data_IF_143836887122
#
_entry.id   IF_143836887122
#
_cell.length_a   1.000
_cell.length_b   1.000
_cell.length_c   1.000
_cell.angle_alpha   90.00
_cell.angle_beta   90.00
_cell.angle_gamma   90.00
#
_symmetry.space_group_name_H-M   'P 1'
#
loop_
_entity.id
_entity.type
_entity.pdbx_description
1 polymer ?
#
# COMPACT_ATOMS: atom_id res chain seq x y z
N UNK A 1 7.73 4.75 -13.59
CA UNK A 1 8.59 3.89 -12.77
C UNK A 1 8.74 2.47 -14.17
N UNK A 2 10.37 2.14 -13.49
CA UNK A 2 10.26 0.85 -14.82
C UNK A 2 11.10 -0.30 -14.36
N UNK A 3 10.22 -1.62 -14.17
CA UNK A 3 11.06 -2.54 -13.37
C UNK A 3 12.09 -2.95 -14.30
N UNK A 4 11.82 -2.94 -15.56
CA UNK A 4 13.21 -3.39 -16.65
C UNK A 4 14.30 -2.11 -16.46
N UNK A 5 14.00 -1.17 -16.30
CA UNK A 5 15.12 -0.28 -15.56
C UNK A 5 15.98 -0.91 -14.39
N UNK A 6 15.61 -1.35 -13.22
CA UNK A 6 16.03 -2.18 -12.23
C UNK A 6 16.63 -3.42 -12.92
N UNK A 7 16.24 -4.36 -13.42
CA UNK A 7 16.15 -5.48 -14.05
C UNK A 7 17.69 -5.10 -14.86
N UNK A 8 17.62 -4.01 -15.59
CA UNK A 8 19.27 -3.31 -16.21
C UNK A 8 20.30 -3.07 -14.83
N UNK A 9 19.63 -2.49 -13.81
CA UNK A 9 21.02 -2.60 -13.24
C UNK A 9 20.97 -3.66 -11.77
N UNK A 10 20.63 -4.51 -12.20
CA UNK A 10 21.10 -5.39 -11.40
C UNK A 10 22.19 -5.97 -12.22
N UNK A 11 21.76 -6.45 -13.60
CA UNK A 11 22.82 -7.37 -14.55
C UNK A 11 23.96 -6.22 -14.74
N UNK A 12 24.57 -4.56 -14.74
CA UNK A 12 25.28 -3.75 -14.56
C UNK A 12 26.16 -4.28 -13.24
N UNK A 13 25.63 -4.71 -12.17
CA UNK A 13 26.18 -4.85 -11.33
C UNK A 13 26.81 -6.52 -10.92
N UNK A 14 26.27 -7.30 -11.69
CA UNK A 14 26.86 -8.53 -12.50
C UNK A 14 27.99 -8.07 -13.00
N UNK A 15 28.34 -7.45 -14.28
CA UNK A 15 28.67 -7.19 -15.18
C UNK A 15 30.13 -6.53 -14.56
N UNK A 16 29.87 -5.65 -13.36
CA UNK A 16 31.05 -4.47 -13.13
C UNK A 16 31.69 -5.69 -12.00
N UNK A 17 30.77 -6.22 -11.18
CA UNK A 17 31.47 -7.29 -10.16
C UNK A 17 32.07 -8.18 -10.25
N UNK A 18 31.63 -9.00 -11.40
CA UNK A 18 32.07 -10.45 -11.82
C UNK A 18 31.24 -11.61 -10.98
N UNK A 19 30.12 -11.01 -9.92
CA UNK A 19 29.32 -11.95 -9.72
C UNK A 19 27.48 -12.08 -10.11
N UNK A 20 27.05 -12.70 -9.30
CA UNK A 20 26.03 -12.75 -10.07
C UNK A 20 25.28 -11.78 -8.77
N UNK A 21 24.28 -11.15 -9.04
CA UNK A 21 23.39 -10.72 -8.07
C UNK A 21 22.80 -11.08 -6.40
N UNK A 22 22.45 -12.55 -6.92
CA UNK A 22 22.54 -13.40 -5.50
C UNK A 22 23.65 -12.99 -4.79
N UNK A 23 24.79 -13.43 -5.19
CA UNK A 23 26.07 -14.08 -4.40
C UNK A 23 26.44 -12.05 -3.85
N UNK A 24 26.26 -11.43 -5.21
CA UNK A 24 26.74 -9.51 -4.50
C UNK A 24 25.69 -9.22 -3.64
N UNK A 25 24.11 -9.36 -3.69
CA UNK A 25 23.64 -8.98 -2.26
C UNK A 25 24.05 -10.12 -1.16
N UNK A 26 23.92 -11.11 -1.51
CA UNK A 26 24.32 -11.78 -0.21
C UNK A 26 25.67 -11.05 0.77
N UNK A 27 27.10 -10.80 -0.05
CA UNK A 27 28.13 -10.55 0.56
C UNK A 27 28.31 -8.85 0.69
N UNK A 28 27.47 -7.87 0.01
CA UNK A 28 27.94 -6.59 0.15
C UNK A 28 26.60 -6.10 0.54
N UNK A 29 25.67 -6.74 0.77
CA UNK A 29 24.73 -5.87 1.66
C UNK A 29 24.17 -6.89 3.02
N UNK A 30 23.76 -8.22 2.92
CA UNK A 30 22.52 -8.81 3.50
C UNK A 30 23.64 -9.18 4.93
N UNK A 31 24.70 -9.96 4.36
CA UNK A 31 25.67 -10.04 5.43
C UNK A 31 26.16 -9.30 6.18
N UNK A 32 27.05 -7.99 5.99
CA UNK A 32 27.30 -7.03 6.93
C UNK A 32 26.43 -6.23 7.50
N UNK A 33 24.67 -6.38 7.02
CA UNK A 33 24.02 -5.79 7.64
C UNK A 33 23.35 -6.67 9.06
N UNK A 34 23.97 -7.93 8.86
CA UNK A 34 23.34 -8.63 9.96
C UNK A 34 21.77 -9.79 9.84
N UNK A 35 21.52 -9.43 8.19
CA UNK A 35 20.49 -9.74 7.67
C UNK A 35 20.50 -11.27 6.89
N UNK A 36 20.50 -11.91 8.09
CA UNK A 36 20.47 -13.35 8.03
C UNK A 36 19.44 -14.16 7.47
N UNK A 37 18.11 -13.48 7.86
CA UNK A 37 17.03 -13.98 6.73
C UNK A 37 16.33 -13.36 5.22
N UNK A 38 17.52 -12.63 4.90
CA UNK A 38 17.03 -12.11 3.77
C UNK A 38 17.97 -12.80 2.56
N UNK A 39 17.45 -12.76 1.46
CA UNK A 39 17.69 -13.29 0.02
C UNK A 39 17.36 -12.95 -0.96
N UNK A 40 18.21 -13.46 -2.32
CA UNK A 40 17.45 -13.35 -3.47
C UNK A 40 17.23 -14.99 -3.80
N UNK A 41 15.51 -14.98 -3.65
CA UNK A 41 14.90 -16.58 -4.04
C UNK A 41 13.81 -16.61 -5.10
N UNK A 42 13.51 -17.69 -5.79
CA UNK A 42 12.68 -17.58 -6.90
C UNK A 42 11.99 -18.78 -6.05
N UNK A 43 10.93 -19.05 -5.43
CA UNK A 43 10.54 -20.66 -5.36
C UNK A 43 10.29 -21.32 -6.34
N UNK A 44 9.82 -20.42 -7.62
CA UNK A 44 9.00 -21.03 -8.83
C UNK A 44 10.55 -21.98 -9.35
N UNK A 45 11.33 -21.48 -9.12
CA UNK A 45 12.68 -21.96 -9.80
C UNK A 45 13.39 -22.87 -9.13
N UNK A 46 13.48 -22.31 -7.85
CA UNK A 46 14.59 -23.14 -6.63
C UNK A 46 14.29 -24.29 -6.06
N UNK A 47 14.00 -25.86 -7.32
CA UNK A 47 13.35 -26.58 -7.08
C UNK A 47 13.92 -27.81 -5.52
N UNK A 48 15.20 -27.12 -5.19
CA UNK A 48 15.80 -27.88 -4.32
C UNK A 48 16.46 -26.89 -3.17
N UNK A 49 16.11 -26.01 -2.88
CA UNK A 49 15.81 -25.45 -1.77
C UNK A 49 14.83 -24.96 -0.14
N UNK A 50 14.34 -25.73 0.45
CA UNK A 50 13.93 -25.44 1.35
C UNK A 50 14.02 -24.56 2.10
N UNK A 51 13.19 -23.31 2.43
CA UNK A 51 13.21 -22.20 3.94
C UNK A 51 12.16 -22.58 4.70
N UNK A 52 12.52 -22.89 5.74
CA UNK A 52 12.23 -22.93 6.82
C UNK A 52 11.11 -21.35 6.81
N UNK A 53 9.98 -21.70 7.58
CA UNK A 53 9.10 -20.62 7.66
C UNK A 53 9.29 -19.73 6.30
N UNK A 54 9.03 -20.06 5.67
CA UNK A 54 8.84 -19.18 3.99
C UNK A 54 6.99 -18.80 4.02
N UNK A 55 6.30 -17.98 3.79
CA UNK A 55 5.61 -17.59 3.69
C UNK A 55 5.13 -17.93 2.01
N UNK A 56 4.01 -18.59 1.86
CA UNK A 56 3.82 -18.33 0.76
C UNK A 56 2.66 -17.37 0.21
N UNK A 57 2.56 -16.67 -1.01
CA UNK A 57 2.15 -16.06 -1.10
C UNK A 57 0.42 -16.61 -2.07
N UNK A 58 -0.64 -15.99 -1.47
CA UNK A 58 -1.59 -16.06 -1.40
C UNK A 58 -3.08 -15.26 -2.59
N UNK A 59 -3.77 -15.66 -3.50
CA UNK A 59 -4.64 -15.20 -3.81
C UNK A 59 -6.12 -15.73 -3.41
N UNK A 60 -7.03 -14.77 -3.62
CA UNK A 60 -8.52 -15.03 -3.30
C UNK A 60 -9.03 -15.47 -4.34
N UNK A 61 -9.69 -16.79 -4.80
CA UNK A 61 -10.49 -17.26 -5.71
C UNK A 61 -11.74 -17.16 -5.47
N UNK A 62 -12.35 -16.12 -6.43
CA UNK A 62 -13.90 -15.60 -5.93
C UNK A 62 -14.76 -17.13 -6.51
N UNK A 63 -14.42 -17.77 -7.15
CA UNK A 63 -15.24 -19.01 -8.02
C UNK A 63 -15.31 -19.87 -6.49
N UNK A 64 -13.84 -19.81 -6.09
CA UNK A 64 -13.72 -21.20 -4.74
C UNK A 64 -14.02 -20.61 -3.69
N UNK A 65 -14.12 -19.42 -3.44
CA UNK A 65 -14.59 -18.63 -2.01
C UNK A 65 -13.23 -18.94 -1.03
N UNK A 66 -12.04 -19.21 -1.41
CA UNK A 66 -11.10 -19.22 -0.59
C UNK A 66 -9.88 -18.97 -1.39
N UNK A 67 -8.65 -18.62 -0.46
CA UNK A 67 -7.07 -18.64 -0.90
C UNK A 67 -6.57 -19.82 -1.54
N UNK A 68 -5.67 -19.42 -2.61
CA UNK A 68 -5.34 -20.36 -3.61
C UNK A 68 -3.90 -19.81 -3.62
N UNK A 69 -2.99 -20.70 -3.89
CA UNK A 69 -1.52 -20.42 -4.58
C UNK A 69 -1.90 -19.70 -6.34
N UNK A 70 -1.25 -18.42 -6.24
CA UNK A 70 -1.33 -17.92 -7.94
C UNK A 70 -1.13 -18.82 -8.77
N UNK A 71 -0.61 -19.73 -8.89
CA UNK A 71 -0.03 -20.68 -9.98
C UNK A 71 -1.43 -21.86 -10.37
N UNK A 72 -2.28 -21.71 -9.54
CA UNK A 72 -3.98 -22.46 -9.69
C UNK A 72 -4.50 -21.70 -10.35
N UNK A 73 -4.19 -20.62 -10.86
CA UNK A 73 -4.93 -19.92 -11.62
C UNK A 73 -4.85 -19.51 -13.16
N UNK A 74 -5.26 -19.50 -14.04
CA UNK A 74 -5.02 -19.68 -15.43
C UNK A 74 -4.30 -17.83 -15.98
N UNK A 75 -5.26 -17.17 -15.44
CA UNK A 75 -4.79 -15.98 -15.37
C UNK A 75 -3.93 -15.18 -14.97
N UNK A 76 -3.12 -16.06 -13.84
CA UNK A 76 -1.62 -15.73 -13.13
C UNK A 76 -0.87 -16.43 -13.97
N UNK A 77 -0.73 -17.27 -15.04
CA UNK A 77 0.10 -18.19 -15.37
C UNK A 77 1.52 -17.57 -15.32
N UNK A 78 1.42 -16.22 -15.70
CA UNK A 78 2.89 -15.28 -15.35
C UNK A 78 3.56 -15.00 -14.95
N UNK A 79 3.17 -15.69 -13.64
CA UNK A 79 4.26 -15.89 -12.20
C UNK A 79 5.13 -17.43 -12.54
N UNK A 80 4.83 -18.05 -13.71
CA UNK A 80 5.95 -18.94 -13.93
C UNK A 80 6.78 -18.13 -14.42
N UNK A 81 6.78 -17.47 -15.63
CA UNK A 81 7.73 -16.69 -16.69
C UNK A 81 8.56 -15.44 -16.26
N UNK A 82 7.72 -14.78 -15.69
CA UNK A 82 8.18 -13.37 -14.99
C UNK A 82 8.88 -13.71 -13.62
N UNK A 83 8.52 -14.74 -12.87
CA UNK A 83 9.07 -14.53 -11.18
C UNK A 83 10.50 -15.23 -11.70
N UNK A 84 11.06 -14.43 -10.77
CA UNK A 84 12.66 -14.46 -10.73
C UNK A 84 13.83 -13.29 -11.52
N UNK A 85 12.98 -12.65 -12.02
CA UNK A 85 13.59 -11.06 -12.66
C UNK A 85 14.05 -10.49 -10.91
N UNK A 86 15.69 -10.15 -11.54
CA UNK A 86 16.46 -9.51 -10.34
C UNK A 86 16.51 -8.40 -10.56
N UNK A 87 16.68 -7.11 -9.20
CA UNK A 87 16.85 -5.85 -9.27
C UNK A 87 15.72 -5.23 -9.17
N UNK A 88 14.40 -5.60 -9.76
CA UNK A 88 12.99 -5.12 -9.30
C UNK A 88 12.17 -5.78 -8.76
N UNK A 89 12.62 -6.82 -8.10
CA UNK A 89 11.88 -7.31 -7.33
C UNK A 89 12.87 -8.68 -6.47
N UNK A 90 11.77 -9.27 -5.68
CA UNK A 90 12.96 -11.12 -5.42
C UNK A 90 13.82 -10.97 -4.33
N UNK A 91 13.45 -9.66 -3.59
CA UNK A 91 14.00 -10.14 -2.39
C UNK A 91 12.98 -10.76 -1.32
N UNK A 92 13.43 -12.01 -0.86
CA UNK A 92 12.91 -12.52 0.48
C UNK A 92 13.41 -12.30 1.49
N UNK A 93 12.58 -11.57 2.74
CA UNK A 93 13.10 -10.80 3.92
C UNK A 93 11.85 -11.24 4.88
N UNK A 94 12.71 -10.78 6.45
CA UNK A 94 11.23 -10.54 7.74
C UNK A 94 11.54 -8.70 7.64
N UNK A 95 10.31 -8.46 8.66
CA UNK A 95 10.83 -7.41 8.53
C UNK A 95 11.44 -6.70 10.52
N UNK A 96 12.20 -7.81 10.87
CA UNK A 96 13.30 -7.70 11.69
C UNK A 96 14.58 -7.09 10.50
N UNK A 97 15.10 -8.16 9.69
CA UNK A 97 15.66 -7.51 8.76
C UNK A 97 15.44 -6.61 7.63
N UNK A 98 14.28 -6.05 7.53
CA UNK A 98 13.74 -4.94 6.94
C UNK A 98 14.11 -3.61 7.79
N UNK A 99 13.69 -4.16 9.06
CA UNK A 99 14.11 -2.72 10.29
C UNK A 99 15.50 -2.76 10.41
N UNK A 100 16.75 -3.76 10.08
CA UNK A 100 18.20 -3.78 9.91
C UNK A 100 18.89 -2.67 8.79
N UNK A 101 17.76 -3.08 7.92
CA UNK A 101 18.55 -2.50 6.47
C UNK A 101 18.08 -0.87 6.42
N UNK A 102 16.70 -0.32 7.07
CA UNK A 102 16.30 0.82 7.24
C UNK A 102 17.66 1.66 7.94
N UNK A 103 17.91 1.07 9.36
CA UNK A 103 18.63 1.28 10.47
C UNK A 103 20.13 1.44 9.82
N UNK A 104 20.46 0.60 8.82
CA UNK A 104 21.57 1.17 7.71
C UNK A 104 21.99 1.96 7.19
N UNK A 105 20.55 2.73 6.93
CA UNK A 105 20.31 4.00 5.74
C UNK A 105 20.58 5.09 6.78
N UNK A 106 19.75 4.92 7.84
CA UNK A 106 19.68 5.82 9.04
C UNK A 106 21.49 6.01 9.09
N UNK A 107 22.20 5.19 9.76
CA UNK A 107 22.96 5.13 10.14
C UNK A 107 24.97 5.23 9.13
N UNK A 108 24.32 5.47 7.70
CA UNK A 108 25.25 5.42 6.50
C UNK A 108 26.40 4.31 6.43
N UNK A 109 25.62 2.75 6.95
CA UNK A 109 26.80 2.14 7.41
C UNK A 109 27.08 1.10 6.24
N UNK A 110 26.63 1.71 4.83
CA UNK A 110 27.15 0.70 3.11
C UNK A 110 27.28 1.97 2.84
N UNK A 111 26.40 2.82 2.60
CA UNK A 111 27.19 4.50 1.41
C UNK A 111 27.73 5.36 2.81
N UNK A 112 28.73 6.22 1.93
CA UNK A 112 29.25 7.23 2.53
C UNK A 112 27.40 8.63 2.23
N UNK A 113 27.62 8.99 3.57
CA UNK A 113 27.14 10.28 3.94
C UNK A 113 26.26 10.93 2.56
N UNK A 114 26.89 10.99 1.51
CA UNK A 114 27.66 11.76 0.32
C UNK A 114 26.47 11.62 -0.77
N UNK A 115 26.47 9.79 -1.33
CA UNK A 115 25.81 8.79 -1.67
C UNK A 115 24.92 8.39 -1.44
N UNK A 116 24.54 8.54 0.02
CA UNK A 116 23.22 8.25 0.58
C UNK A 116 22.19 9.41 0.77
N UNK A 117 22.86 10.08 0.63
CA UNK A 117 22.17 11.95 0.47
C UNK A 117 21.69 12.01 -0.75
N UNK A 118 22.44 11.79 -2.07
CA UNK A 118 22.13 11.15 -3.46
C UNK A 118 21.03 10.39 -3.72
N UNK A 119 21.05 9.21 -2.66
CA UNK A 119 20.39 8.13 -2.80
C UNK A 119 18.84 8.17 -2.54
N UNK A 120 19.10 9.44 -1.30
CA UNK A 120 17.35 9.75 -0.90
C UNK A 120 16.58 11.26 -1.33
N UNK A 121 17.98 11.50 -2.31
CA UNK A 121 17.15 13.00 -2.64
C UNK A 121 16.40 13.34 -3.48
N UNK A 122 14.67 13.13 -3.87
CA UNK A 122 14.08 13.47 -5.02
C UNK A 122 14.50 13.64 -6.42
N UNK A 123 14.86 12.76 -7.28
CA UNK A 123 15.24 12.77 -8.67
C UNK A 123 14.29 13.32 -9.53
N UNK A 124 13.08 12.61 -9.42
CA UNK A 124 11.88 13.21 -10.55
C UNK A 124 10.79 13.37 -9.30
N UNK A 125 9.88 13.60 -9.53
CA UNK A 125 8.23 13.62 -8.90
C UNK A 125 7.19 12.90 -9.63
N UNK A 126 7.06 11.79 -8.77
CA UNK A 126 5.88 10.57 -9.45
C UNK A 126 4.61 11.43 -9.24
N UNK A 127 4.24 12.67 -8.50
CA UNK A 127 3.03 13.32 -8.25
C UNK A 127 3.51 15.06 -8.15
N UNK A 128 3.24 15.72 -9.06
CA UNK A 128 3.65 16.71 -9.10
C UNK A 128 2.85 17.78 -8.17
N UNK A 129 1.63 17.20 -8.12
CA UNK A 129 0.12 18.22 -7.16
C UNK A 129 0.88 17.63 -5.38
N UNK A 130 0.69 16.29 -5.10
CA UNK A 130 0.69 15.29 -4.24
C UNK A 130 2.21 15.77 -3.15
N UNK A 131 3.02 16.56 -4.83
CA UNK A 131 4.79 16.69 -4.02
C UNK A 131 5.56 15.45 -3.63
N UNK A 132 4.95 14.30 -4.09
CA UNK A 132 5.55 12.65 -4.42
C UNK A 132 7.18 12.16 -5.29
N UNK A 133 8.17 12.94 -4.34
CA UNK A 133 9.23 12.46 -5.35
C UNK A 133 9.80 11.02 -5.34
N UNK A 134 10.57 10.43 -6.21
CA UNK A 134 11.49 9.68 -6.35
C UNK A 134 12.73 9.48 -6.34
N UNK A 135 13.40 9.12 -5.37
CA UNK A 135 15.40 9.19 -5.39
C UNK A 135 15.54 8.01 -5.74
N UNK A 136 16.51 7.15 -6.23
CA UNK A 136 17.52 6.09 -6.23
C UNK A 136 16.55 4.47 -5.54
N UNK A 137 15.06 4.79 -5.81
CA UNK A 137 14.81 3.18 -5.14
C UNK A 137 13.85 3.50 -3.77
N UNK A 138 13.53 4.91 -3.79
CA UNK A 138 12.88 5.62 -2.68
C UNK A 138 11.75 6.53 -3.02
N UNK A 139 10.98 5.81 -2.65
CA UNK A 139 10.05 7.48 -2.92
C UNK A 139 9.80 8.48 -1.53
N UNK A 140 9.70 9.36 -1.78
CA UNK A 140 9.44 10.49 -0.64
C UNK A 140 8.07 11.36 -0.45
N UNK A 141 7.76 11.48 0.16
CA UNK A 141 6.29 12.42 0.61
C UNK A 141 6.28 13.35 1.76
N UNK A 142 5.63 13.94 2.06
CA UNK A 142 5.29 14.76 2.98
C UNK A 142 3.50 14.84 3.33
N UNK A 143 3.38 14.03 4.84
CA UNK A 143 1.84 14.10 5.39
C UNK A 143 1.99 15.10 6.52
N UNK A 144 0.68 14.63 7.08
CA UNK A 144 0.96 15.70 8.65
C UNK A 144 1.56 15.66 9.52
N UNK A 145 2.14 14.37 9.26
CA UNK A 145 3.39 13.51 10.60
C UNK A 145 4.43 13.89 10.05
N UNK A 146 4.86 14.69 9.32
CA UNK A 146 6.46 14.58 8.46
C UNK A 146 6.62 14.05 7.13
N UNK A 147 7.65 13.98 6.94
CA UNK A 147 8.67 13.61 5.86
C UNK A 147 8.90 12.35 5.93
N UNK A 148 8.19 11.23 4.93
CA UNK A 148 8.41 9.79 4.96
C UNK A 148 8.99 9.49 3.81
N UNK A 149 10.28 8.56 3.73
CA UNK A 149 10.95 7.74 2.85
C UNK A 149 10.25 5.94 2.49
N UNK A 150 9.76 6.23 1.79
CA UNK A 150 9.28 4.86 1.81
C UNK A 150 8.73 3.84 0.40
N UNK A 151 8.85 2.53 -0.08
CA UNK A 151 8.82 1.97 -0.81
C UNK A 151 7.74 0.91 -0.65
N UNK A 152 6.80 1.18 -1.90
CA UNK A 152 5.43 -0.73 -1.84
C UNK A 152 6.17 -1.94 -2.38
N UNK A 153 5.87 -2.83 -2.71
CA UNK A 153 6.06 -3.89 -3.16
C UNK A 153 4.61 -4.70 -3.31
N UNK A 154 4.78 -5.77 -4.69
CA UNK A 154 3.36 -6.34 -5.20
C UNK A 154 3.93 -7.29 -5.87
N UNK A 155 3.09 -8.51 -5.80
CA UNK A 155 3.29 -9.60 -6.84
C UNK A 155 2.61 -10.62 -6.39
N UNK A 156 1.62 -11.63 -7.24
CA UNK A 156 0.78 -12.24 -6.59
C UNK A 156 0.52 -13.21 -5.49
N UNK A 157 -0.17 -12.69 -4.36
CA UNK A 157 -0.23 -13.06 -3.31
C UNK A 157 0.81 -12.60 -2.13
N UNK A 158 1.19 -11.73 -2.46
CA UNK A 158 2.47 -10.44 -1.92
C UNK A 158 1.96 -9.01 -1.88
N UNK A 159 2.01 -8.60 -0.83
CA UNK A 159 1.91 -6.80 -0.85
C UNK A 159 2.86 -6.32 0.47
N UNK A 160 3.98 -5.58 -0.04
CA UNK A 160 4.50 -5.54 1.04
C UNK A 160 4.75 -3.62 1.00
N UNK A 161 5.07 -2.98 2.12
CA UNK A 161 5.42 -1.54 2.66
C UNK A 161 6.37 -1.29 3.80
N UNK A 162 7.35 -0.72 3.14
CA UNK A 162 7.93 -0.49 4.38
C UNK A 162 8.24 1.21 3.98
N UNK A 163 7.60 2.15 5.52
CA UNK A 163 7.94 3.56 5.61
C UNK A 163 8.69 3.86 7.22
N UNK A 164 9.63 5.10 6.86
CA UNK A 164 10.48 5.58 7.86
C UNK A 164 9.94 7.33 7.97
N UNK A 165 9.57 7.51 9.14
CA UNK A 165 9.73 9.34 9.44
C UNK A 165 10.87 9.59 9.54
N UNK A 166 11.15 10.94 9.09
CA UNK A 166 12.63 11.15 9.36
C UNK A 166 12.29 12.43 10.54
N UNK A 167 11.22 12.86 10.99
CA UNK A 167 10.73 13.47 12.26
C UNK A 167 10.79 12.57 13.33
N UNK A 168 10.17 11.68 13.84
CA UNK A 168 9.80 10.79 14.61
C UNK A 168 10.41 9.49 15.10
N UNK A 169 11.34 9.68 13.79
CA UNK A 169 12.39 8.21 13.53
C UNK A 169 12.16 7.00 13.87
N UNK A 170 10.30 6.37 13.69
CA UNK A 170 9.76 5.24 13.55
C UNK A 170 9.67 4.67 12.56
N UNK A 171 9.93 3.46 11.84
CA UNK A 171 10.21 2.62 10.98
C UNK A 171 8.83 1.30 10.84
N UNK A 172 7.85 1.99 9.76
CA UNK A 172 6.76 0.51 9.75
C UNK A 172 7.08 -0.36 8.77
N UNK A 173 7.30 -1.74 8.97
CA UNK A 173 7.37 -2.84 8.15
C UNK A 173 5.98 -3.95 7.64
N UNK A 174 5.41 -3.82 6.31
CA UNK A 174 4.48 -4.62 6.59
C UNK A 174 4.40 -5.90 5.05
N UNK A 175 4.33 -6.49 5.75
CA UNK A 175 4.81 -8.12 5.10
C UNK A 175 3.27 -8.86 4.65
N UNK A 176 2.25 -9.09 3.47
CA UNK A 176 1.95 -9.50 3.62
C UNK A 176 1.69 -10.66 2.45
N UNK A 177 1.38 -11.93 2.70
CA UNK A 177 0.90 -13.20 1.71
C UNK A 177 -0.53 -13.47 1.59
N UNK A 178 -1.10 -12.61 1.27
CA UNK A 178 -2.90 -12.75 1.01
C UNK A 178 -3.22 -11.69 0.29
N UNK A 179 -2.12 -10.39 -0.38
CA UNK A 179 -2.67 -9.59 -0.94
C UNK A 179 -3.45 -8.24 -0.31
N UNK A 180 -3.17 -8.07 0.74
CA UNK A 180 -3.96 -7.15 1.83
C UNK A 180 -3.39 -6.18 2.02
N UNK A 181 -4.26 -4.84 1.62
CA UNK A 181 -3.33 -3.63 1.49
C UNK A 181 -2.07 -3.39 2.76
N UNK A 182 -1.56 -3.39 2.05
CA UNK A 182 0.11 -3.14 2.93
C UNK A 182 0.20 -1.90 3.85
N UNK A 183 0.28 -0.78 2.22
CA UNK A 183 0.05 0.54 2.41
C UNK A 183 -1.12 1.22 3.41
N UNK A 184 -2.32 0.72 3.28
CA UNK A 184 -3.37 1.07 3.96
C UNK A 184 -3.40 0.92 5.58
N UNK A 185 -2.78 -0.32 5.76
CA UNK A 185 -2.37 -1.12 7.52
C UNK A 185 -1.32 -0.34 7.92
N UNK A 186 -0.21 0.35 6.72
CA UNK A 186 1.07 1.36 7.21
C UNK A 186 0.59 2.12 7.50
N UNK A 187 -0.69 3.29 6.82
CA UNK A 187 -0.90 4.42 7.04
C UNK A 187 -2.26 4.35 8.41
N UNK A 188 -2.95 3.63 8.87
CA UNK A 188 -3.23 3.05 9.74
C UNK A 188 -2.32 3.16 11.19
N UNK A 189 -1.17 2.40 11.11
CA UNK A 189 -0.31 2.66 12.31
C UNK A 189 0.19 3.91 12.06
N UNK A 190 0.71 4.45 10.97
CA UNK A 190 1.35 6.01 11.66
C UNK A 190 0.32 6.61 12.50
N UNK A 191 -0.83 6.74 11.70
CA UNK A 191 -2.02 7.26 12.72
C UNK A 191 -2.10 6.91 13.86
N UNK A 192 -2.24 5.32 14.64
CA UNK A 192 -1.98 4.87 15.90
C UNK A 192 -0.79 5.67 17.18
N UNK A 193 0.57 4.99 16.19
CA UNK A 193 1.63 5.76 16.71
C UNK A 193 1.97 7.49 17.29
N UNK A 194 0.81 8.00 16.31
CA UNK A 194 0.77 9.68 16.89
C UNK A 194 -0.56 9.80 17.78
N UNK A 195 -1.06 8.74 18.24
CA UNK A 195 -2.66 8.85 18.78
C UNK A 195 -3.74 9.46 18.46
N UNK A 196 -3.78 8.94 17.07
CA UNK A 196 -4.96 9.37 16.41
C UNK A 196 -6.17 8.24 16.33
N UNK A 197 -7.13 8.41 16.05
CA UNK A 197 -8.10 8.25 15.94
C UNK A 197 -8.26 7.26 14.79
N UNK A 198 -8.21 6.06 14.61
CA UNK A 198 -8.47 4.91 13.49
C UNK A 198 -9.91 4.34 13.45
N UNK A 199 -10.41 3.89 12.78
CA UNK A 199 -11.71 3.08 12.58
C UNK A 199 -11.10 1.83 11.82
N UNK A 200 -11.47 0.44 12.91
CA UNK A 200 -11.01 -0.54 12.24
C UNK A 200 -11.88 -1.33 11.79
N UNK A 201 -11.11 -2.19 11.06
CA UNK A 201 -12.00 -3.09 9.59
C UNK A 201 -12.92 -3.60 10.50
N UNK A 202 -14.51 -3.98 10.20
CA UNK A 202 -15.38 -4.98 10.65
C UNK A 202 -16.26 -5.51 8.97
N UNK A 203 -17.10 -5.89 9.65
CA UNK A 203 -17.95 -6.50 8.27
C UNK A 203 -18.90 -5.74 8.37
N UNK A 204 -19.33 -4.98 7.37
CA UNK A 204 -20.89 -4.31 6.91
C UNK A 204 -21.68 -4.97 7.42
N UNK A 205 -22.96 -4.25 7.63
CA UNK A 205 -23.84 -4.99 7.78
C UNK A 205 -25.15 -4.18 7.25
N UNK A 206 -26.00 -4.40 6.45
CA UNK A 206 -27.07 -3.51 5.13
C UNK A 206 -27.89 -3.45 5.95
N UNK A 207 -28.56 -2.02 6.41
CA UNK A 207 -29.78 -1.75 6.24
C UNK A 207 -31.04 -1.22 5.89
N UNK A 208 -31.95 -1.57 6.13
CA UNK A 208 -32.92 -0.96 4.90
C UNK A 208 -33.30 0.86 5.87
N UNK A 209 -33.42 1.50 4.87
CA UNK A 209 -33.52 3.02 5.18
C UNK A 209 -34.76 3.62 5.03
N UNK A 210 -35.39 4.42 4.83
CA UNK A 210 -36.43 5.23 4.43
C UNK A 210 -35.80 5.67 3.00
N UNK A 211 -35.94 5.44 1.66
CA UNK A 211 -35.77 6.32 0.60
C UNK A 211 -35.85 7.59 0.61
N UNK A 212 -36.61 7.91 0.77
CA UNK A 212 -36.85 9.60 0.79
C UNK A 212 -35.73 10.44 1.40
N UNK A 213 -35.30 9.78 2.46
CA UNK A 213 -34.08 10.54 2.94
C UNK A 213 -32.76 10.95 2.46
N UNK A 214 -33.03 10.08 1.29
CA UNK A 214 -31.49 9.91 0.84
C UNK A 214 -31.35 11.10 -0.39
N UNK A 215 -32.44 11.75 -0.98
CA UNK A 215 -32.37 13.30 -1.56
C UNK A 215 -31.62 14.07 -0.65
N UNK A 216 -31.79 14.26 1.05
CA UNK A 216 -30.99 14.78 1.70
C UNK A 216 -28.91 15.15 1.33
N UNK A 217 -28.97 13.64 0.97
CA UNK A 217 -27.57 12.92 0.62
C UNK A 217 -26.80 13.75 -0.47
N UNK A 218 -27.67 13.57 -1.66
CA UNK A 218 -27.22 14.55 -3.00
C UNK A 218 -26.42 15.52 -2.56
N UNK A 219 -25.11 15.57 -3.93
CA UNK A 219 -24.56 16.80 -3.67
C UNK A 219 -22.86 16.41 -3.90
N UNK A 220 -22.02 17.60 -4.14
CA UNK A 220 -21.17 17.84 -4.22
C UNK A 220 -19.97 18.24 -2.53
N UNK A 221 -19.62 17.19 -2.31
CA UNK A 221 -18.49 17.64 -1.24
C UNK A 221 -17.35 18.18 -1.90
N UNK A 222 -16.23 18.79 -1.08
CA UNK A 222 -14.88 19.37 -1.07
C UNK A 222 -14.24 19.05 0.03
N UNK A 223 -12.88 18.48 0.22
CA UNK A 223 -12.24 18.24 0.85
C UNK A 223 -11.03 18.38 0.12
N UNK A 224 -9.82 17.01 0.49
CA UNK A 224 -8.62 16.76 -0.39
C UNK A 224 -8.70 16.71 -1.43
N UNK A 225 -9.84 16.06 -1.81
CA UNK A 225 -10.21 16.64 -3.38
C UNK A 225 -12.20 16.42 -3.59
N UNK A 226 -12.78 16.45 -4.60
CA UNK A 226 -13.95 16.60 -4.75
C UNK A 226 -14.79 15.48 -5.03
N UNK A 227 -15.62 15.02 -4.28
CA UNK A 227 -16.89 14.11 -4.20
C UNK A 227 -18.26 14.68 -4.76
N UNK A 228 -18.98 13.67 -5.41
CA UNK A 228 -20.04 13.81 -6.06
C UNK A 228 -20.95 12.46 -5.65
N UNK A 229 -22.33 13.02 -5.01
CA UNK A 229 -23.15 11.76 -4.62
C UNK A 229 -24.34 12.14 -5.15
N UNK A 230 -24.81 10.84 -6.02
CA UNK A 230 -26.13 11.02 -6.52
C UNK A 230 -27.13 10.04 -6.50
N UNK A 231 -28.19 9.85 -6.91
CA UNK A 231 -28.86 9.10 -7.09
C UNK A 231 -29.71 8.43 -8.20
N UNK A 232 -29.55 7.10 -8.06
CA UNK A 232 -30.14 6.07 -8.93
C UNK A 232 -30.65 4.92 -9.00
N UNK A 233 -32.26 5.07 -9.21
CA UNK A 233 -33.07 3.94 -9.18
C UNK A 233 -33.50 4.21 -7.36
N UNK A 234 -33.41 4.89 -6.73
CA UNK A 234 -33.69 5.18 -5.41
C UNK A 234 -32.73 5.25 -4.57
N UNK A 235 -31.37 4.38 -5.13
CA UNK A 235 -30.03 4.14 -4.19
C UNK A 235 -29.23 5.75 -4.16
N UNK A 236 -28.30 5.80 -3.32
CA UNK A 236 -26.93 6.65 -3.65
C UNK A 236 -25.66 5.84 -4.34
N UNK A 237 -25.32 6.68 -4.98
CA UNK A 237 -23.83 5.98 -5.66
C UNK A 237 -22.79 6.73 -5.80
N UNK A 238 -21.73 6.74 -5.26
CA UNK A 238 -20.81 7.62 -5.38
C UNK A 238 -20.37 8.15 -6.92
N UNK A 239 -20.64 9.11 -7.61
CA UNK A 239 -20.25 9.40 -9.13
C UNK A 239 -18.88 8.87 -9.44
N UNK A 240 -18.58 8.25 -10.31
CA UNK A 240 -17.53 7.67 -10.89
C UNK A 240 -17.32 7.16 -12.03
N UNK A 241 -16.54 6.35 -12.79
CA UNK A 241 -16.23 5.48 -13.82
C UNK A 241 -15.81 4.08 -13.77
N UNK A 242 -16.47 3.27 -13.19
CA UNK A 242 -18.39 2.93 -12.95
C UNK A 242 -18.68 4.09 -11.76
N UNK A 243 -20.10 4.21 -11.78
CA UNK A 243 -20.50 4.61 -10.11
C UNK A 243 -20.45 3.45 -9.29
N UNK A 244 -20.00 3.97 -7.89
CA UNK A 244 -19.92 2.55 -6.98
C UNK A 244 -21.38 2.97 -6.11
N UNK A 245 -22.04 2.00 -5.51
CA UNK A 245 -23.48 1.92 -5.32
C UNK A 245 -22.46 2.10 -3.66
N UNK A 246 -23.60 3.23 -2.48
CA UNK A 246 -23.45 3.26 -1.52
C UNK A 246 -24.72 2.27 -0.15
N UNK A 247 -24.27 1.45 0.23
CA UNK A 247 -25.18 0.64 0.81
C UNK A 247 -25.29 1.23 2.31
N UNK A 248 -26.72 1.25 2.94
CA UNK A 248 -27.01 1.96 4.33
C UNK A 248 -26.49 1.21 5.32
N UNK A 249 -25.86 1.26 6.17
CA UNK A 249 -25.44 0.85 7.28
C UNK A 249 -26.11 1.33 8.77
N UNK A 250 -26.44 2.67 8.49
CA UNK A 250 -27.27 3.81 9.23
C UNK A 250 -28.67 4.57 8.42
N UNK A 251 -29.12 5.36 9.16
CA UNK A 251 -29.79 6.36 8.43
C UNK A 251 -28.46 7.72 8.07
N UNK A 252 -27.29 7.35 8.63
CA UNK A 252 -26.41 8.82 8.07
C UNK A 252 -25.10 7.98 7.80
N UNK A 253 -24.56 6.81 7.98
CA UNK A 253 -23.81 5.78 7.69
C UNK A 253 -23.81 4.80 6.19
N UNK A 254 -23.22 4.71 5.51
CA UNK A 254 -22.84 4.29 4.22
C UNK A 254 -21.76 3.23 3.86
N UNK A 255 -21.64 2.34 3.17
CA UNK A 255 -20.56 1.67 2.84
C UNK A 255 -20.24 1.08 1.14
N UNK A 256 -19.31 1.09 0.93
CA UNK A 256 -19.30 1.16 -0.81
C UNK A 256 -19.67 -0.30 -1.30
N UNK A 257 -19.62 -0.94 -2.10
CA UNK A 257 -20.88 -1.91 -2.63
C UNK A 257 -20.01 -3.06 -3.43
N UNK A 258 -18.48 -2.57 -3.61
CA UNK A 258 -16.86 -2.92 -4.25
C UNK A 258 -16.13 -3.69 -3.58
N UNK A 259 -16.91 -3.97 -2.31
CA UNK A 259 -16.06 -4.94 -1.98
C UNK A 259 -14.52 -4.31 -0.76
N UNK A 260 -14.76 -2.77 -0.71
CA UNK A 260 -13.99 -2.28 -0.42
C UNK A 260 -13.99 -1.96 0.87
N UNK A 261 -13.29 -1.85 2.15
CA UNK A 261 -13.64 -1.50 3.23
C UNK A 261 -13.61 0.40 3.47
N UNK A 262 -14.48 0.78 2.82
CA UNK A 262 -15.00 2.61 2.45
C UNK A 262 -15.67 2.47 3.17
N UNK A 263 -16.18 3.93 3.55
CA UNK A 263 -17.48 4.19 4.21
C UNK A 263 -17.81 5.76 4.25
N UNK A 264 -18.82 6.19 4.14
CA UNK A 264 -18.99 7.36 3.89
C UNK A 264 -20.10 8.09 5.51
N UNK A 265 -19.98 9.01 6.11
CA UNK A 265 -21.03 9.32 7.07
C UNK A 265 -20.99 10.96 6.58
N UNK A 266 -22.63 10.84 7.02
CA UNK A 266 -22.85 12.56 6.93
C UNK A 266 -23.48 12.99 8.04
N UNK A 267 -22.68 14.07 8.43
CA UNK A 267 -23.29 15.21 9.59
C UNK A 267 -24.15 16.31 9.18
N UNK A 268 -24.92 16.33 9.86
CA UNK A 268 -25.89 17.02 9.48
C UNK A 268 -26.01 18.17 10.42
N UNK A 269 -26.23 19.80 10.23
CA UNK A 269 -26.72 20.73 11.42
C UNK A 269 -28.01 20.25 12.33
N UNK A 270 -28.21 21.39 13.24
CA UNK A 270 -29.18 22.01 14.46
C UNK A 270 -30.30 21.88 13.31
N UNK A 271 -30.42 21.77 12.19
CA UNK A 271 -31.59 22.08 11.70
C UNK A 271 -32.03 20.69 10.76
N UNK A 272 -31.12 19.75 10.73
CA UNK A 272 -31.48 18.36 9.98
C UNK A 272 -30.39 18.53 8.48
N UNK A 273 -30.08 19.35 8.32
CA UNK A 273 -29.58 19.81 7.26
C UNK A 273 -28.31 19.32 6.63
N UNK A 274 -27.61 18.21 5.71
CA UNK A 274 -26.39 17.95 5.61
C UNK A 274 -25.26 19.00 5.06
N UNK A 275 -24.19 19.19 6.17
CA UNK A 275 -23.46 20.24 5.84
C UNK A 275 -22.21 19.77 5.61
N UNK A 276 -21.49 17.94 6.11
CA UNK A 276 -20.17 17.71 5.30
C UNK A 276 -20.40 16.49 5.24
N UNK A 277 -19.35 15.94 4.73
CA UNK A 277 -19.38 14.40 4.97
C UNK A 277 -18.15 14.01 5.02
N UNK A 278 -17.98 12.58 6.17
CA UNK A 278 -16.57 11.74 6.42
C UNK A 278 -16.52 10.72 5.47
N UNK A 279 -15.51 11.00 4.92
CA UNK A 279 -15.06 9.66 3.90
C UNK A 279 -14.01 9.33 5.13
N UNK A 280 -14.35 7.13 5.10
CA UNK A 280 -13.65 6.81 6.12
C UNK A 280 -13.06 5.67 4.63
N UNK A 281 -11.62 5.62 4.72
CA UNK A 281 -11.00 4.95 3.88
C UNK A 281 -9.77 4.19 4.58
N UNK A 282 -9.33 3.30 4.21
CA UNK A 282 -8.43 2.41 5.22
C UNK A 282 -7.96 2.62 6.47
N UNK A 283 -9.85 2.87 7.23
CA UNK A 283 -9.71 3.86 8.85
C UNK A 283 -9.69 4.60 8.86
N UNK A 284 -9.39 5.40 8.16
CA UNK A 284 -8.55 7.16 7.91
C UNK A 284 -9.83 7.94 7.52
N UNK A 285 -10.37 8.93 8.95
CA UNK A 285 -11.58 9.77 8.48
C UNK A 285 -11.24 10.96 7.68
N UNK A 286 -11.30 11.76 7.12
CA UNK A 286 -11.32 12.64 6.34
C UNK A 286 -13.01 13.59 5.98
N UNK A 287 -13.04 15.11 5.96
CA UNK A 287 -13.63 15.59 6.19
C UNK A 287 -14.03 16.47 4.44
N UNK A 288 -15.00 16.39 4.02
CA UNK A 288 -15.61 17.19 2.95
C UNK A 288 -16.57 17.92 3.08
N UNK A 289 -16.51 19.10 3.11
CA UNK A 289 -17.59 19.99 3.18
C UNK A 289 -18.57 20.11 1.75
N UNK A 290 -20.07 19.87 2.41
CA UNK A 290 -21.15 20.33 1.13
C UNK A 290 -20.67 21.81 0.79
N UNK A 291 -20.69 21.66 -0.50
CA UNK A 291 -20.51 22.65 -1.40
C UNK A 291 -22.00 22.97 -2.60
N UNK A 292 -22.52 22.00 -3.09
CA UNK A 292 -23.99 21.78 -3.85
C UNK A 292 -24.33 20.78 -3.49
#
# INVERSE_FOLDING_TARGET
YSNTGYALLASIIEKVSGKSFKDFMQESVFKPLGMTQSRIYNTRRSSNEVIPNYAYGYVYADSLKRYILPDSLPQLNFVYYLDGIQGDGIVNSTTGDLLKWDRAIKNHSLLSEISQKEMLTAQAYTDTSAKVGYGYGIFQNKDKFGTNLYHSGGWPGYATFLSRNLEDDWTIVVLSNNNSNATGLSNQLSYILHNELVVFPYVHKEVTIDSTIVDNYIGKYKGSYLIEIIKERGKLYRKGKPNVELKPESIRKFFFADGSDRQIEFALDGSGKVVSVWLITNGIRTEHQKIE
#
